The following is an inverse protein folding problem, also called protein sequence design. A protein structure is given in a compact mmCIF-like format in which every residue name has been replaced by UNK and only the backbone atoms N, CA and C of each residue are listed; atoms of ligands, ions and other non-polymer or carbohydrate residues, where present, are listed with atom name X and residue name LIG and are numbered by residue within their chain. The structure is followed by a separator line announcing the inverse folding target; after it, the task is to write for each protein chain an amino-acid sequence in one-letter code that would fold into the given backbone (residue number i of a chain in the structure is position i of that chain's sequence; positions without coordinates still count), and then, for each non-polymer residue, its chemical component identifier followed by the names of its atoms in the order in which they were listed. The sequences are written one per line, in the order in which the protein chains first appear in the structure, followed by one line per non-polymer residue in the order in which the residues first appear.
data_IF_937433179464
#
_entry.id   IF_937433179464
#
_cell.length_a   1.000
_cell.length_b   1.000
_cell.length_c   1.000
_cell.angle_alpha   90.00
_cell.angle_beta   90.00
_cell.angle_gamma   90.00
#
_symmetry.space_group_name_H-M   'P 1'
#
loop_
_entity.id
_entity.type
_entity.pdbx_description
1 polymer ?
#
# COMPACT_ATOMS: atom_id res chain seq x y z
N UNK A 1 4.57 17.27 -6.68
CA UNK A 1 3.70 16.37 -5.55
C UNK A 1 3.98 15.54 -4.59
N UNK A 2 4.31 14.96 -4.80
CA UNK A 2 5.59 14.39 -2.79
C UNK A 2 5.82 15.16 -2.36
N UNK A 3 6.84 16.29 -2.70
CA UNK A 3 7.02 17.75 -1.93
C UNK A 3 6.14 18.26 -1.42
N UNK A 4 5.07 18.00 -1.53
CA UNK A 4 3.88 18.43 -1.18
C UNK A 4 2.42 17.88 -0.02
N UNK A 5 3.33 16.46 0.11
CA UNK A 5 2.64 15.38 0.79
C UNK A 5 3.76 14.91 2.04
N UNK A 6 4.73 15.15 2.11
CA UNK A 6 5.92 14.32 2.72
C UNK A 6 6.44 15.84 3.07
N UNK A 7 6.58 16.02 4.70
CA UNK A 7 8.00 16.58 5.87
C UNK A 7 9.10 16.15 5.63
N UNK A 8 10.30 17.05 5.61
CA UNK A 8 11.81 16.79 5.34
C UNK A 8 11.85 15.13 6.16
N UNK A 9 12.24 14.29 5.54
CA UNK A 9 12.92 13.09 6.00
C UNK A 9 11.53 11.91 6.26
N UNK A 10 10.08 12.57 5.85
CA UNK A 10 9.53 11.63 5.46
C UNK A 10 9.12 11.08 4.47
N UNK A 11 9.03 9.26 4.59
CA UNK A 11 9.28 8.63 2.99
C UNK A 11 8.04 7.42 3.52
N UNK A 12 7.45 6.79 2.63
CA UNK A 12 6.56 5.88 2.37
C UNK A 12 7.30 4.36 2.05
N UNK A 13 6.96 3.22 2.88
CA UNK A 13 7.35 1.82 2.94
C UNK A 13 6.71 1.29 1.38
N UNK A 14 7.24 0.90 0.30
CA UNK A 14 6.70 0.42 -0.59
C UNK A 14 7.51 -1.49 -0.74
N UNK A 15 6.70 -2.25 -1.71
CA UNK A 15 6.85 -2.96 -1.87
C UNK A 15 8.08 -3.37 -3.01
N UNK A 16 8.96 -4.36 -3.08
CA UNK A 16 10.24 -4.55 -3.76
C UNK A 16 10.37 -4.02 -5.17
N UNK A 17 9.13 -4.07 -5.96
CA UNK A 17 8.63 -3.77 -6.96
C UNK A 17 8.09 -2.31 -7.39
N UNK A 18 8.55 -1.63 -6.67
CA UNK A 18 8.75 0.12 -6.72
C UNK A 18 10.39 0.57 -6.99
N UNK A 19 10.25 1.81 -7.68
CA UNK A 19 11.62 2.03 -7.67
C UNK A 19 12.19 3.14 -6.25
N UNK A 20 13.12 2.66 -5.52
CA UNK A 20 13.80 3.24 -4.33
C UNK A 20 14.32 4.82 -4.95
N UNK A 21 13.26 5.68 -4.06
CA UNK A 21 13.94 6.95 -4.15
C UNK A 21 14.15 7.80 -2.59
N UNK A 22 13.79 9.41 -3.10
CA UNK A 22 13.98 10.09 -1.52
C UNK A 22 12.98 9.75 -0.26
N UNK A 23 11.96 9.25 -1.30
CA UNK A 23 10.62 9.33 -0.68
C UNK A 23 10.06 7.89 -0.47
N UNK A 24 10.54 7.25 -1.45
CA UNK A 24 10.32 5.59 -1.35
C UNK A 24 11.58 4.89 -1.21
N UNK A 25 11.03 3.96 0.37
CA UNK A 25 11.94 2.82 0.88
C UNK A 25 11.08 1.57 0.28
N UNK A 26 12.13 0.79 -0.29
CA UNK A 26 11.41 -0.84 -0.68
C UNK A 26 12.31 -1.91 -0.02
N UNK A 27 11.88 -2.68 0.56
CA UNK A 27 13.19 -4.00 1.37
C UNK A 27 14.21 -4.14 0.90
N UNK A 28 15.40 -4.82 1.23
CA UNK A 28 16.28 -5.05 1.27
C UNK A 28 16.22 -6.13 -0.23
N UNK A 29 16.85 -6.44 -1.24
CA UNK A 29 17.34 -7.55 -1.82
C UNK A 29 18.23 -8.49 -1.16
N UNK A 30 18.84 -9.47 -1.97
CA UNK A 30 20.47 -9.81 -1.64
C UNK A 30 21.37 -9.29 -2.48
N UNK A 31 22.66 -9.48 -1.66
CA UNK A 31 22.74 -9.84 -0.69
C UNK A 31 22.52 -8.98 0.09
N UNK A 32 22.49 -7.63 -0.08
CA UNK A 32 21.94 -7.04 1.65
C UNK A 32 21.04 -7.32 2.04
N UNK A 33 19.93 -8.13 1.92
CA UNK A 33 19.05 -8.39 2.86
C UNK A 33 19.90 -9.59 3.95
N UNK A 34 20.95 -10.28 3.60
CA UNK A 34 21.57 -11.35 4.55
C UNK A 34 22.15 -10.24 6.04
N UNK A 35 22.60 -8.94 5.74
CA UNK A 35 22.89 -8.03 6.58
C UNK A 35 21.92 -8.23 8.15
N UNK A 36 22.40 -8.31 8.62
CA UNK A 36 21.54 -8.28 10.59
C UNK A 36 20.50 -7.34 10.49
N UNK A 37 21.33 -5.73 10.08
CA UNK A 37 19.98 -4.67 10.02
C UNK A 37 19.21 -4.44 9.45
N UNK A 38 19.56 -5.07 7.63
CA UNK A 38 18.96 -4.96 6.53
C UNK A 38 17.99 -5.91 6.63
N UNK A 39 17.96 -7.00 7.37
CA UNK A 39 16.87 -8.16 7.98
C UNK A 39 15.94 -7.54 8.95
N UNK A 40 16.70 -6.95 9.82
CA UNK A 40 15.64 -6.53 11.07
C UNK A 40 14.70 -5.50 10.52
N UNK A 41 15.35 -4.96 9.35
CA UNK A 41 14.53 -3.27 8.76
C UNK A 41 13.24 -4.48 7.91
N UNK A 42 13.36 -5.33 7.08
CA UNK A 42 12.74 -6.38 6.27
C UNK A 42 11.38 -6.61 7.39
N UNK A 43 12.40 -6.90 8.40
CA UNK A 43 11.41 -7.87 8.98
C UNK A 43 9.69 -7.02 9.54
N UNK A 44 10.46 -5.36 9.98
CA UNK A 44 9.74 -4.83 10.08
C UNK A 44 8.57 -4.54 9.27
N UNK A 45 9.44 -3.87 8.42
CA UNK A 45 8.59 -4.00 6.99
C UNK A 45 7.55 -4.69 6.47
N UNK A 46 7.62 -6.40 6.96
CA UNK A 46 6.56 -7.37 6.94
C UNK A 46 5.97 -7.41 7.35
N UNK A 47 6.34 -7.04 8.77
CA UNK A 47 5.21 -7.27 9.77
C UNK A 47 3.71 -5.83 9.67
N UNK A 48 4.50 -5.59 8.64
CA UNK A 48 3.74 -3.72 8.61
C UNK A 48 2.73 -4.18 7.46
N UNK A 49 3.51 -4.79 6.08
CA UNK A 49 2.55 -5.60 5.02
C UNK A 49 1.30 -6.85 5.51
N UNK A 50 2.07 -7.25 6.48
CA UNK A 50 1.11 -8.44 6.72
C UNK A 50 -0.46 -7.93 7.39
N UNK A 51 -0.22 -6.74 7.89
CA UNK A 51 -1.33 -6.06 8.70
C UNK A 51 -2.55 -5.37 7.49
N UNK A 52 -1.75 -4.62 6.36
CA UNK A 52 -2.44 -4.39 5.48
C UNK A 52 -3.12 -5.32 4.43
N UNK A 53 -2.26 -6.35 4.22
CA UNK A 53 -2.55 -7.34 3.25
C UNK A 53 -3.94 -8.30 4.10
N UNK A 54 -3.84 -8.45 5.74
CA UNK A 54 -5.07 -9.09 6.37
C UNK A 54 -6.46 -7.69 6.26
N UNK A 55 -5.97 -6.88 6.25
CA UNK A 55 -7.35 -6.00 6.18
C UNK A 55 -7.97 -5.74 4.72
N UNK A 56 -6.75 -5.79 3.95
CA UNK A 56 -7.84 -5.61 2.40
C UNK A 56 -8.42 -7.11 2.41
N UNK A 57 -7.79 -8.16 2.89
CA UNK A 57 -8.79 -9.23 2.69
C UNK A 57 -9.91 -9.68 3.34
N UNK A 58 -9.97 -8.92 4.65
CA UNK A 58 -11.14 -8.48 5.34
C UNK A 58 -12.29 -7.60 4.41
N UNK A 59 -11.58 -6.41 3.96
CA UNK A 59 -12.47 -5.66 3.35
C UNK A 59 -13.15 -6.57 2.19
N UNK A 60 -11.94 -7.30 1.39
CA UNK A 60 -12.92 -7.83 0.15
C UNK A 60 -13.71 -9.26 0.94
N UNK A 61 -13.12 -9.82 1.99
CA UNK A 61 -14.25 -10.79 2.06
C UNK A 61 -15.86 -10.54 2.82
N UNK A 62 -15.65 -8.60 3.16
CA UNK A 62 -17.15 -8.16 3.27
C UNK A 62 -17.93 -7.68 2.38
N UNK A 63 -17.28 -7.07 1.55
CA UNK A 63 -17.55 -6.16 0.27
C UNK A 63 -16.95 -6.78 -1.01
N UNK A 64 -18.05 -8.00 -1.62
CA UNK A 64 -17.81 -8.47 -2.65
C UNK A 64 -17.52 -7.89 -3.76
N UNK A 65 -18.13 -6.76 -3.66
CA UNK A 65 -17.62 -6.01 -4.73
C UNK A 65 -16.29 -5.11 -5.04
N UNK A 66 -15.48 -5.73 -3.94
CA UNK A 66 -13.70 -5.22 -4.32
C UNK A 66 -12.98 -6.38 -4.45
N UNK A 67 -13.86 -7.60 -4.68
CA UNK A 67 -12.75 -8.94 -5.22
C UNK A 67 -12.96 -8.65 -6.64
N UNK A 68 -13.76 -7.71 -7.70
CA UNK A 68 -13.17 -7.94 -8.75
C UNK A 68 -14.04 -6.66 -8.91
N UNK A 69 -13.33 -5.29 -8.91
CA UNK A 69 -14.01 -3.74 -8.83
C UNK A 69 -14.46 -3.57 -10.50
N UNK A 70 -16.02 -4.26 -10.84
CA UNK A 70 -16.53 -3.92 -12.24
C UNK A 70 -16.18 -2.44 -12.58
N UNK A 71 -15.38 -1.60 -12.64
CA UNK A 71 -14.98 -0.05 -12.87
C UNK A 71 -14.03 -0.20 -13.65
N UNK A 72 -14.64 0.28 -14.68
CA UNK A 72 -13.78 0.44 -16.20
C UNK A 72 -12.95 1.92 -16.07
N UNK A 73 -11.59 1.82 -15.82
CA UNK A 73 -11.06 2.87 -15.54
C UNK A 73 -10.53 3.70 -17.21
N UNK A 74 -11.44 4.86 -17.40
CA UNK A 74 -10.91 5.27 -18.92
C UNK A 74 -10.15 6.68 -18.84
N UNK A 75 -10.46 7.12 -17.70
CA UNK A 75 -10.24 8.73 -17.58
C UNK A 75 -10.23 8.74 -16.17
N UNK A 76 -9.54 10.10 -15.93
CA UNK A 76 -9.84 10.57 -14.03
C UNK A 76 -11.22 10.64 -13.02
N UNK A 77 -11.72 10.44 -13.71
CA UNK A 77 -13.35 10.55 -13.51
C UNK A 77 -13.73 8.96 -13.01
N UNK A 78 -13.73 8.25 -13.80
CA UNK A 78 -13.75 6.72 -13.49
C UNK A 78 -12.69 5.99 -12.49
N UNK A 79 -11.71 6.71 -12.74
CA UNK A 79 -10.45 6.37 -11.86
C UNK A 79 -10.95 6.97 -10.33
N UNK A 80 -11.43 8.29 -9.60
CA UNK A 80 -12.17 8.66 -8.88
C UNK A 80 -13.07 8.43 -8.20
N UNK A 81 -14.10 7.86 -9.13
CA UNK A 81 -15.69 6.58 -8.85
C UNK A 81 -14.61 5.67 -8.16
N UNK A 82 -13.50 4.53 -8.61
CA UNK A 82 -13.30 3.62 -7.96
C UNK A 82 -13.15 3.61 -7.04
N UNK A 83 -11.80 4.94 -6.53
CA UNK A 83 -10.78 5.17 -5.26
C UNK A 83 -12.65 5.46 -4.00
N UNK A 84 -13.20 6.65 -4.47
CA UNK A 84 -14.66 6.35 -3.38
C UNK A 84 -15.27 5.41 -3.33
N UNK A 85 -15.59 4.06 -4.18
CA UNK A 85 -16.29 3.13 -3.74
C UNK A 85 -15.55 2.36 -2.88
N UNK A 86 -13.91 1.93 -2.88
CA UNK A 86 -13.43 1.45 -1.75
C UNK A 86 -13.39 2.48 -0.68
N UNK A 87 -12.98 3.88 -0.67
CA UNK A 87 -13.01 4.53 0.38
C UNK A 87 -14.79 4.32 1.29
N UNK A 88 -15.58 4.23 0.43
CA UNK A 88 -16.98 3.90 1.08
C UNK A 88 -17.20 3.01 1.63
N UNK A 89 -16.63 1.68 1.19
CA UNK A 89 -16.16 0.38 1.57
C UNK A 89 -15.63 0.41 3.04
N UNK A 90 -14.34 1.39 3.03
CA UNK A 90 -13.80 1.50 4.17
C UNK A 90 -14.45 2.32 5.61
N UNK A 91 -15.17 3.23 5.38
CA UNK A 91 -15.77 3.73 6.23
C UNK A 91 -17.39 2.50 6.45
N UNK A 92 -17.71 2.61 5.78
CA UNK A 92 -19.29 0.94 6.37
C UNK A 92 -18.39 -0.38 7.07
N UNK A 93 -17.57 -0.30 6.47
CA UNK A 93 -16.79 -1.52 7.77
C UNK A 93 -16.17 -0.69 9.28
N UNK A 94 -16.20 0.21 8.97
CA UNK A 94 -15.89 0.81 10.54
C UNK A 94 -17.02 1.45 11.16
N UNK A 95 -18.61 0.82 11.13
CA UNK A 95 -19.38 1.46 11.76
C UNK A 95 -20.36 -0.25 11.66
#
# INVERSE_FOLDING_TARGET
EHEQLFDDGEFIWADSAYLISTWIVAPYKKPERDIPENEEFNRHLSMVRIRSEHVIGYLKGRFHSLKSLRVNIKDEASHKFATYWVVACIALHNF
#
